data_IF_980655105463
#
_entry.id   IF_980655105463
#
_cell.length_a   1.000
_cell.length_b   1.000
_cell.length_c   1.000
_cell.angle_alpha   90.00
_cell.angle_beta   90.00
_cell.angle_gamma   90.00
#
_symmetry.space_group_name_H-M   'P 1'
#
loop_
_entity.id
_entity.type
_entity.pdbx_description
1 polymer ?
#
# COMPACT_ATOMS: atom_id res chain seq x y z
N UNK A 1 4.29 16.93 -11.36
CA UNK A 1 4.90 17.73 -9.61
C UNK A 1 6.07 16.72 -9.67
N UNK A 2 7.38 17.15 -8.95
CA UNK A 2 8.28 16.64 -8.15
C UNK A 2 8.00 16.63 -6.47
N UNK A 3 7.68 15.43 -6.09
CA UNK A 3 8.03 15.28 -4.96
C UNK A 3 9.04 15.49 -4.07
N UNK A 4 10.11 14.79 -4.28
CA UNK A 4 11.36 15.26 -4.07
C UNK A 4 12.36 15.11 -4.82
N UNK A 5 14.06 15.03 -4.58
CA UNK A 5 14.88 15.18 -5.21
C UNK A 5 15.52 13.68 -5.75
N UNK A 6 16.12 13.41 -6.44
CA UNK A 6 16.48 11.41 -6.40
C UNK A 6 17.46 11.25 -5.62
N UNK A 7 17.96 12.55 -5.23
CA UNK A 7 19.59 12.07 -4.02
C UNK A 7 18.84 12.36 -2.60
N UNK A 8 17.29 12.51 -2.40
CA UNK A 8 16.70 12.21 -0.83
C UNK A 8 16.30 10.91 -0.59
N UNK A 9 16.38 10.00 -1.49
CA UNK A 9 16.22 8.60 -1.11
C UNK A 9 17.46 7.40 -1.73
N UNK A 10 17.14 6.38 -1.15
CA UNK A 10 18.23 5.30 -2.00
C UNK A 10 17.62 4.77 -2.32
N UNK A 11 18.34 3.71 -3.32
CA UNK A 11 17.71 3.10 -4.71
C UNK A 11 17.15 2.13 -4.00
N UNK A 12 15.96 1.72 -4.52
CA UNK A 12 15.15 0.38 -3.98
C UNK A 12 14.79 0.46 -2.52
N UNK A 13 14.56 1.57 -1.90
CA UNK A 13 14.15 1.86 -0.49
C UNK A 13 12.73 2.07 -0.62
N UNK A 14 11.75 1.39 0.22
CA UNK A 14 10.63 1.87 0.22
C UNK A 14 10.14 2.98 1.05
N UNK A 15 10.91 2.47 2.13
CA UNK A 15 10.98 3.94 3.06
C UNK A 15 11.25 4.79 3.01
N UNK A 16 12.14 5.19 2.56
CA UNK A 16 12.42 6.92 1.78
C UNK A 16 11.85 7.62 0.93
N UNK A 17 11.20 6.42 0.01
CA UNK A 17 10.51 6.94 -1.07
C UNK A 17 8.73 7.46 -0.40
N UNK A 18 8.68 6.17 0.68
CA UNK A 18 7.34 6.49 1.12
C UNK A 18 7.32 7.83 2.15
N UNK A 19 8.58 8.07 2.88
CA UNK A 19 8.79 9.10 3.50
C UNK A 19 8.56 10.81 3.19
N UNK A 20 9.58 10.70 1.94
CA UNK A 20 9.70 11.93 1.63
C UNK A 20 8.33 12.07 0.78
N UNK A 21 7.75 11.05 -0.24
CA UNK A 21 6.29 11.52 -0.63
C UNK A 21 5.29 11.71 0.41
N UNK A 22 5.31 11.33 1.28
CA UNK A 22 4.41 11.94 2.75
C UNK A 22 4.22 13.58 3.08
N UNK A 23 6.05 13.44 3.30
CA UNK A 23 6.17 15.11 3.44
C UNK A 23 5.80 15.51 2.68
N UNK A 24 6.13 15.85 1.33
CA UNK A 24 5.93 16.19 0.34
C UNK A 24 3.86 17.12 0.43
N UNK A 25 2.94 16.29 0.82
CA UNK A 25 2.48 15.98 1.13
C UNK A 25 1.57 16.79 2.21
N UNK A 26 2.63 16.74 3.37
CA UNK A 26 2.45 17.12 4.59
C UNK A 26 2.48 19.01 4.12
N UNK A 27 3.64 19.68 4.00
CA UNK A 27 4.02 20.39 3.40
C UNK A 27 2.61 21.17 2.37
N UNK A 28 1.98 20.63 1.67
CA UNK A 28 0.88 21.40 1.23
C UNK A 28 -0.34 21.19 1.61
N UNK A 29 -0.75 20.34 2.48
CA UNK A 29 -1.72 20.65 3.84
C UNK A 29 -3.11 19.66 3.28
N UNK A 30 -2.40 18.64 2.65
CA UNK A 30 -3.12 17.31 1.56
C UNK A 30 -2.83 16.69 2.38
N UNK A 31 -4.75 16.07 2.56
CA UNK A 31 -4.65 15.01 3.51
C UNK A 31 -4.49 13.07 2.41
N UNK A 32 -3.63 12.39 3.07
CA UNK A 32 -3.19 11.29 2.34
C UNK A 32 -3.56 10.13 3.08
N UNK A 33 -4.13 9.21 2.31
CA UNK A 33 -4.60 7.63 2.85
C UNK A 33 -3.32 6.66 2.31
N UNK A 34 -2.75 5.69 3.21
CA UNK A 34 -2.20 4.96 2.58
C UNK A 34 -2.52 3.81 2.81
N UNK A 35 -2.48 2.93 2.09
CA UNK A 35 -2.94 1.08 2.09
C UNK A 35 -1.79 0.43 2.00
N UNK A 36 -2.24 -0.82 3.34
CA UNK A 36 -1.11 -1.72 3.26
C UNK A 36 -1.83 -3.20 2.96
N UNK A 37 -1.36 -3.96 3.33
CA UNK A 37 -2.02 -5.08 2.58
C UNK A 37 -2.67 -5.96 3.89
N UNK A 38 -2.01 -5.52 4.81
CA UNK A 38 -2.95 -6.23 6.74
C UNK A 38 -2.68 -4.90 7.71
N UNK A 39 -4.08 -5.22 8.13
CA UNK A 39 -4.26 -4.45 9.51
C UNK A 39 -3.12 -4.16 10.21
N UNK A 40 -1.94 -5.00 10.62
CA UNK A 40 -1.36 -5.29 11.19
C UNK A 40 0.04 -4.03 10.69
N UNK A 41 0.36 -4.48 9.34
CA UNK A 41 1.02 -3.37 8.80
C UNK A 41 0.89 -2.30 8.73
N UNK A 42 -0.61 -1.88 8.42
CA UNK A 42 -0.80 -0.23 8.56
C UNK A 42 -0.78 0.20 9.85
N UNK A 43 -0.97 -0.32 10.76
CA UNK A 43 -0.87 0.24 12.34
C UNK A 43 1.04 0.20 12.48
N UNK A 44 1.84 -0.74 12.34
CA UNK A 44 3.50 -0.57 11.50
C UNK A 44 3.80 0.05 11.39
N UNK A 45 3.19 0.35 10.24
CA UNK A 45 3.79 1.98 9.42
C UNK A 45 3.19 3.31 9.74
N UNK A 46 1.93 3.25 10.34
CA UNK A 46 1.51 4.84 10.76
C UNK A 46 2.16 4.76 12.10
N UNK A 47 2.86 3.76 13.16
CA UNK A 47 3.51 3.97 14.20
C UNK A 47 5.31 4.56 13.46
N UNK A 48 5.77 4.01 12.11
CA UNK A 48 7.25 4.40 12.02
C UNK A 48 7.32 5.75 11.13
N UNK A 49 6.04 6.10 10.70
CA UNK A 49 5.90 7.37 9.95
C UNK A 49 5.78 8.50 10.92
N UNK A 50 5.05 7.81 12.29
CA UNK A 50 4.77 9.11 13.10
C UNK A 50 5.88 9.36 14.00
N UNK A 51 6.81 8.38 14.17
CA UNK A 51 7.99 8.78 14.50
C UNK A 51 9.30 9.24 13.71
N UNK A 52 9.25 9.12 12.73
CA UNK A 52 9.92 10.08 11.57
C UNK A 52 9.66 11.27 11.18
N UNK A 53 8.36 11.26 11.16
CA UNK A 53 7.47 12.69 10.72
C UNK A 53 7.68 13.96 12.28
N UNK A 54 7.97 14.99 11.61
CA UNK A 54 7.92 16.38 12.17
C UNK A 54 6.38 17.38 11.82
N UNK A 55 5.89 16.91 11.93
CA UNK A 55 4.29 16.81 11.94
C UNK A 55 3.77 17.76 13.67
N UNK A 56 2.55 18.60 13.25
CA UNK A 56 1.59 19.14 14.10
C UNK A 56 1.33 18.36 15.04
N UNK A 57 0.74 17.98 16.24
CA UNK A 57 -0.25 17.18 16.88
C UNK A 57 -1.97 17.93 16.69
N UNK A 58 -2.60 17.02 16.44
CA UNK A 58 -3.84 16.60 16.65
C UNK A 58 -4.66 17.32 17.86
N UNK A 59 -4.70 18.39 18.32
CA UNK A 59 -4.70 18.59 19.72
C UNK A 59 -6.22 18.74 20.32
N UNK A 60 -6.90 18.73 19.09
CA UNK A 60 -8.58 18.52 19.35
C UNK A 60 -8.56 17.09 19.64
N UNK A 61 -8.06 16.03 18.24
CA UNK A 61 -8.75 14.69 18.99
C UNK A 61 -8.29 14.23 20.02
N UNK A 62 -6.96 14.66 20.30
CA UNK A 62 -6.38 14.47 21.61
C UNK A 62 -7.58 14.37 22.95
N UNK A 63 -7.46 15.65 22.55
CA UNK A 63 -8.49 16.04 24.26
C UNK A 63 -9.35 14.96 24.33
N UNK A 64 -10.25 14.99 23.00
CA UNK A 64 -11.14 14.58 22.82
C UNK A 64 -11.22 13.09 23.45
N UNK A 65 -10.43 12.03 22.51
CA UNK A 65 -10.07 11.18 22.87
C UNK A 65 -9.56 10.58 24.18
N UNK A 66 -8.95 11.26 25.27
CA UNK A 66 -8.32 11.68 26.45
C UNK A 66 -10.22 10.94 27.32
N UNK A 67 -11.27 12.05 26.80
CA UNK A 67 -12.63 11.91 27.64
C UNK A 67 -13.29 10.79 27.12
N UNK A 68 -12.90 10.06 26.10
CA UNK A 68 -13.35 8.64 26.01
C UNK A 68 -13.22 7.25 26.68
N UNK A 69 -13.70 6.32 26.73
CA UNK A 69 -13.63 5.06 27.28
C UNK A 69 -12.00 4.17 27.49
N UNK A 70 -11.63 3.79 27.88
CA UNK A 70 -10.25 3.63 27.63
C UNK A 70 -10.32 2.15 26.72
N UNK A 71 -9.79 2.21 25.51
CA UNK A 71 -10.03 0.81 24.68
C UNK A 71 -7.86 0.41 24.68
N UNK A 72 -7.93 -0.72 24.20
CA UNK A 72 -6.82 -1.26 23.73
C UNK A 72 -6.15 -0.44 22.30
N UNK A 73 -6.89 0.25 21.65
CA UNK A 73 -6.74 1.34 20.69
C UNK A 73 -5.83 2.75 21.46
N UNK A 74 -6.75 3.04 22.09
CA UNK A 74 -6.70 4.25 22.16
C UNK A 74 -4.89 4.75 23.31
N UNK A 75 -4.35 4.56 23.51
CA UNK A 75 -3.16 4.69 24.31
C UNK A 75 -2.35 4.88 22.98
N UNK A 76 -2.17 4.11 21.65
CA UNK A 76 -1.43 4.10 20.54
C UNK A 76 -1.92 4.97 19.68
N UNK A 77 -3.61 5.30 19.57
CA UNK A 77 -3.82 6.19 18.52
C UNK A 77 -3.14 7.62 19.02
N UNK A 78 -3.53 8.06 20.94
CA UNK A 78 -3.43 8.80 21.31
C UNK A 78 -1.26 9.62 20.51
N UNK A 79 -1.05 8.54 20.96
CA UNK A 79 0.84 8.36 20.73
C UNK A 79 1.22 8.97 19.09
N UNK A 80 0.00 8.73 18.08
CA UNK A 80 -0.24 9.07 16.66
C UNK A 80 -0.32 10.13 16.39
N UNK A 81 -1.61 10.67 16.91
CA UNK A 81 -2.45 11.77 17.01
C UNK A 81 -1.43 12.81 17.52
N UNK A 82 -0.22 12.85 18.13
CA UNK A 82 0.57 13.97 18.18
C UNK A 82 1.65 14.24 17.40
N UNK A 83 1.06 13.25 16.01
CA UNK A 83 2.02 13.66 14.92
C UNK A 83 0.86 14.17 13.73
N UNK A 84 -0.53 14.05 14.04
CA UNK A 84 -1.58 13.87 13.16
C UNK A 84 -1.22 12.96 12.04
N UNK A 85 -1.15 12.21 12.79
CA UNK A 85 -1.33 10.33 12.30
C UNK A 85 -2.57 9.80 12.52
N UNK A 86 -2.99 8.54 11.76
CA UNK A 86 -3.92 7.79 12.49
C UNK A 86 -3.63 6.30 11.88
N UNK A 87 -4.47 5.36 12.34
CA UNK A 87 -4.95 4.31 11.39
C UNK A 87 -6.41 3.97 11.34
N UNK A 88 -7.29 3.74 9.95
CA UNK A 88 -8.23 3.27 9.86
C UNK A 88 -8.46 1.54 9.83
N UNK A 89 -9.00 1.12 10.71
CA UNK A 89 -8.95 -0.80 10.52
C UNK A 89 -10.15 -0.67 11.34
N UNK A 90 -10.90 -2.08 11.15
CA UNK A 90 -11.55 -2.93 12.36
C UNK A 90 -11.28 -2.20 13.90
N UNK A 91 -10.15 -3.13 14.47
CA UNK A 91 -9.41 -2.96 15.66
C UNK A 91 -9.95 -1.49 16.42
N UNK A 92 -10.11 -0.28 15.48
CA UNK A 92 -11.06 0.86 15.96
C UNK A 92 -11.88 0.60 16.44
N UNK A 93 -12.87 1.42 17.85
CA UNK A 93 -13.73 1.62 17.79
C UNK A 93 -14.72 2.45 17.12
N UNK A 94 -16.14 2.19 16.90
CA UNK A 94 -17.08 3.40 16.10
C UNK A 94 -16.51 4.44 16.15
N UNK A 95 -16.39 4.70 17.68
CA UNK A 95 -16.27 6.35 18.15
C UNK A 95 -14.83 6.55 17.79
N UNK A 96 -14.08 5.79 17.90
CA UNK A 96 -12.77 6.30 17.58
C UNK A 96 -12.55 6.65 15.82
N UNK A 97 -13.13 5.77 15.24
CA UNK A 97 -12.91 5.86 13.66
C UNK A 97 -13.74 7.01 13.30
N UNK A 98 -14.67 7.92 14.04
CA UNK A 98 -15.41 8.69 14.31
C UNK A 98 -14.88 10.12 13.75
N UNK A 99 -14.21 9.79 15.31
CA UNK A 99 -13.60 11.31 16.03
C UNK A 99 -12.22 10.73 14.56
N UNK A 100 -11.70 10.44 14.00
CA UNK A 100 -10.36 10.22 13.07
C UNK A 100 -10.94 10.84 11.78
N UNK A 101 -12.58 10.27 11.20
CA UNK A 101 -12.61 10.97 10.57
C UNK A 101 -13.29 12.14 10.49
N UNK A 102 -13.80 13.01 11.40
CA UNK A 102 -13.94 14.29 11.68
C UNK A 102 -12.72 15.28 11.72
N UNK A 103 -11.52 15.04 12.39
CA UNK A 103 -10.68 15.73 12.64
C UNK A 103 -9.68 15.76 11.60
N UNK A 104 -9.62 14.63 10.30
CA UNK A 104 -9.08 14.52 9.49
C UNK A 104 -9.97 15.81 8.07
N UNK A 105 -11.45 15.59 8.44
CA UNK A 105 -12.43 17.08 7.91
C UNK A 105 -11.55 18.29 8.22
N UNK A 106 -11.52 18.39 9.23
CA UNK A 106 -11.16 19.67 10.11
C UNK A 106 -9.62 19.91 9.78
N UNK A 107 -8.96 18.55 9.14
CA UNK A 107 -7.64 19.00 8.77
C UNK A 107 -6.41 18.76 10.03
N UNK A 108 -6.65 18.34 11.28
CA UNK A 108 -5.59 17.89 12.13
C UNK A 108 -4.99 16.83 11.81
N UNK A 109 -5.90 16.27 11.38
CA UNK A 109 -4.89 14.47 10.94
C UNK A 109 -4.98 14.42 9.33
N UNK A 110 -3.56 14.24 8.97
CA UNK A 110 -2.92 14.30 7.45
C UNK A 110 -3.31 13.00 6.68
N UNK A 111 -2.43 11.96 8.05
CA UNK A 111 -2.14 10.95 7.06
C UNK A 111 -2.87 10.03 7.86
N UNK A 112 -3.30 8.95 7.08
CA UNK A 112 -4.14 7.75 7.51
C UNK A 112 -3.73 6.72 6.76
N UNK A 113 -3.48 5.06 7.81
CA UNK A 113 -2.90 4.00 7.18
C UNK A 113 -4.46 3.34 7.54
N UNK A 114 -4.49 2.24 6.41
CA UNK A 114 -5.51 1.22 6.59
C UNK A 114 -5.17 0.15 5.84
N UNK A 115 -5.81 -1.07 6.11
CA UNK A 115 -5.81 -2.32 5.16
C UNK A 115 -6.38 -2.21 4.02
N UNK A 116 -5.76 -2.77 2.71
CA UNK A 116 -6.65 -2.73 1.42
C UNK A 116 -8.26 -2.88 1.62
N UNK A 117 -8.16 -4.93 2.54
CA UNK A 117 -9.75 -5.10 2.52
C UNK A 117 -10.82 -4.13 2.96
N UNK A 118 -10.39 -3.03 3.63
CA UNK A 118 -11.23 -2.11 4.54
C UNK A 118 -11.17 -1.11 3.89
N UNK A 119 -10.89 -1.01 2.68
CA UNK A 119 -10.81 0.02 1.60
C UNK A 119 -12.26 0.78 1.26
N UNK A 120 -13.45 -0.57 1.19
CA UNK A 120 -14.75 0.26 0.95
C UNK A 120 -15.55 0.69 2.10
N UNK A 121 -15.00 0.24 3.17
CA UNK A 121 -15.53 1.00 5.11
C UNK A 121 -14.86 2.64 5.38
N UNK A 122 -14.14 2.83 4.76
CA UNK A 122 -13.38 4.57 4.54
C UNK A 122 -13.99 5.25 3.86
N UNK A 123 -15.09 6.00 4.57
CA UNK A 123 -15.64 7.01 3.75
C UNK A 123 -15.19 8.91 4.36
N UNK A 124 -14.04 9.06 3.56
CA UNK A 124 -13.02 10.15 3.58
C UNK A 124 -12.64 10.53 2.14
N UNK A 125 -12.74 11.82 1.43
CA UNK A 125 -12.43 12.37 0.89
C UNK A 125 -10.99 12.22 0.58
N UNK A 126 -10.03 11.58 0.51
CA UNK A 126 -8.61 12.02 0.62
C UNK A 126 -7.88 12.43 -0.63
N UNK A 127 -6.83 13.86 -0.97
CA UNK A 127 -6.44 14.34 -2.21
C UNK A 127 -5.28 13.47 -2.55
N UNK A 128 -4.58 12.49 -1.47
CA UNK A 128 -3.86 11.61 -2.06
C UNK A 128 -4.33 10.01 -1.76
N UNK A 129 -4.25 9.17 -2.64
CA UNK A 129 -4.34 7.70 -2.36
C UNK A 129 -3.10 6.87 -2.58
N UNK A 130 -2.32 6.29 -1.40
CA UNK A 130 -1.09 5.59 -1.84
C UNK A 130 -1.64 4.11 -1.87
N UNK A 131 -1.43 3.46 -3.06
CA UNK A 131 -1.94 1.74 -3.27
C UNK A 131 -0.44 1.10 -3.08
N UNK A 132 -0.76 -0.05 -2.21
CA UNK A 132 0.67 -1.00 -2.33
C UNK A 132 0.71 -1.76 -3.74
N UNK A 133 1.65 -2.88 -3.24
CA UNK A 133 1.95 -3.46 -4.55
C UNK A 133 1.26 -4.90 -4.91
N UNK A 134 0.87 -5.35 -3.20
CA UNK A 134 0.01 -6.07 -3.08
C UNK A 134 -0.99 -6.43 -1.97
N UNK A 135 -2.09 -7.11 -1.96
CA UNK A 135 -2.67 -7.34 -0.74
C UNK A 135 -2.74 -8.83 -0.78
N UNK A 136 -3.49 -9.06 1.12
CA UNK A 136 -3.55 -10.95 1.24
C UNK A 136 -4.99 -11.11 1.10
N UNK A 137 -4.79 -12.25 0.49
CA UNK A 137 -5.95 -13.45 0.37
C UNK A 137 -6.17 -13.75 1.87
N UNK A 138 -7.42 -13.43 2.71
CA UNK A 138 -7.82 -14.74 3.88
C UNK A 138 -9.02 -15.88 3.29
N UNK A 139 -8.56 -17.00 3.32
CA UNK A 139 -9.42 -18.21 3.01
C UNK A 139 -10.42 -18.30 1.99
N UNK A 140 -9.32 -17.81 1.05
CA UNK A 140 -10.43 -18.34 -0.51
C UNK A 140 -10.29 -19.32 -0.64
N UNK A 141 -11.98 -19.88 -0.05
CA UNK A 141 -11.81 -21.82 -0.13
C UNK A 141 -11.19 -22.75 -0.86
N UNK A 142 -9.98 -22.46 -1.73
CA UNK A 142 -9.00 -23.27 -2.21
C UNK A 142 -7.84 -22.92 -1.51
N UNK A 143 -7.31 -22.50 -0.78
CA UNK A 143 -6.34 -21.87 -0.01
C UNK A 143 -6.83 -22.15 1.63
N UNK A 144 -5.89 -22.90 2.26
CA UNK A 144 -6.07 -22.87 3.95
C UNK A 144 -5.20 -21.51 4.26
N UNK A 145 -4.53 -21.17 3.88
CA UNK A 145 -3.50 -20.25 4.32
C UNK A 145 -3.71 -18.56 4.27
N UNK A 146 -3.53 -17.71 4.60
CA UNK A 146 -3.31 -16.31 4.12
C UNK A 146 -1.94 -16.28 3.09
N UNK A 147 -2.37 -15.87 1.64
CA UNK A 147 -1.12 -15.93 0.84
C UNK A 147 -1.15 -14.52 0.49
N UNK A 148 -0.25 -13.47 -0.59
CA UNK A 148 0.01 -12.40 -0.91
C UNK A 148 -0.11 -12.45 -2.53
N UNK A 149 -1.24 -11.84 -3.18
CA UNK A 149 -1.13 -11.83 -4.37
C UNK A 149 -1.16 -10.31 -5.05
N UNK A 150 -0.83 -10.04 -6.08
CA UNK A 150 -0.97 -8.97 -6.96
C UNK A 150 -2.47 -8.35 -6.96
N UNK A 151 -2.70 -6.98 -6.85
CA UNK A 151 -3.85 -5.85 -6.88
C UNK A 151 -4.74 -6.37 -8.45
N UNK A 152 -6.09 -6.43 -8.13
CA UNK A 152 -6.81 -6.30 -9.21
C UNK A 152 -7.15 -5.06 -9.64
N UNK A 153 -7.77 -4.65 -10.78
CA UNK A 153 -8.27 -3.72 -10.73
C UNK A 153 -9.72 -3.10 -10.14
N UNK A 154 -10.57 -3.73 -9.63
CA UNK A 154 -11.33 -3.97 -8.79
C UNK A 154 -10.79 -3.40 -7.56
N UNK A 155 -9.53 -4.08 -7.05
CA UNK A 155 -9.26 -3.70 -5.51
C UNK A 155 -8.24 -2.07 -6.25
N UNK A 156 -7.76 -1.57 -6.88
CA UNK A 156 -7.37 -0.21 -7.16
C UNK A 156 -8.74 0.80 -7.42
N UNK A 157 -9.85 0.32 -7.97
CA UNK A 157 -11.11 0.96 -7.98
C UNK A 157 -11.47 1.17 -6.76
N UNK A 158 -11.82 0.23 -6.00
CA UNK A 158 -12.13 0.51 -4.85
C UNK A 158 -11.31 1.18 -3.65
N UNK A 159 -10.16 1.23 -3.42
CA UNK A 159 -9.23 1.95 -3.04
C UNK A 159 -9.20 3.42 -3.86
N UNK A 160 -8.89 3.45 -5.14
CA UNK A 160 -8.82 4.98 -5.87
C UNK A 160 -10.25 5.95 -5.32
N UNK A 161 -11.39 5.34 -5.10
CA UNK A 161 -12.53 5.72 -5.22
C UNK A 161 -12.90 6.39 -4.20
N UNK A 162 -11.65 6.51 -3.36
CA UNK A 162 -11.05 7.79 -2.01
C UNK A 162 -10.51 8.55 -2.35
N UNK A 163 -10.23 8.71 -3.47
CA UNK A 163 -9.23 10.12 -3.58
C UNK A 163 -10.35 11.26 -4.77
N UNK A 164 -10.38 12.29 -4.42
CA UNK A 164 -10.87 13.43 -4.58
C UNK A 164 -11.80 14.20 -3.83
N UNK A 165 -11.46 15.35 -3.32
CA UNK A 165 -12.72 16.03 -3.36
C UNK A 165 -13.27 16.94 -4.56
N UNK A 166 -14.30 17.80 -4.35
CA UNK A 166 -14.87 18.21 -5.73
C UNK A 166 -14.12 18.41 -6.81
N UNK A 167 -13.07 18.86 -6.47
CA UNK A 167 -11.72 19.64 -7.36
C UNK A 167 -10.98 18.69 -7.80
N UNK A 168 -10.08 17.79 -7.17
CA UNK A 168 -9.12 17.43 -7.28
C UNK A 168 -9.26 16.05 -6.25
N UNK A 169 -7.80 14.77 -6.47
CA UNK A 169 -7.68 13.76 -6.51
C UNK A 169 -6.33 13.25 -7.16
N UNK A 170 -5.54 12.57 -6.45
CA UNK A 170 -4.14 11.50 -6.66
C UNK A 170 -4.39 9.86 -6.37
N UNK A 171 -4.23 9.30 -7.35
CA UNK A 171 -3.97 7.63 -7.04
C UNK A 171 -2.33 7.34 -7.18
N UNK A 172 -1.71 7.22 -6.18
CA UNK A 172 -0.03 7.03 -6.47
C UNK A 172 0.19 5.13 -6.04
N UNK A 173 1.19 5.42 -7.03
CA UNK A 173 1.72 3.66 -6.75
C UNK A 173 3.52 4.05 -6.52
N UNK A 174 4.07 3.71 -5.50
CA UNK A 174 5.11 3.85 -4.80
C UNK A 174 6.36 2.81 -6.02
N UNK A 175 6.83 3.42 -7.14
CA UNK A 175 7.42 2.65 -8.08
C UNK A 175 8.79 3.22 -7.27
N UNK A 176 9.08 1.93 -5.69
CA UNK A 176 10.58 2.69 -5.05
C UNK A 176 11.77 1.91 -5.57
N UNK A 177 11.38 0.51 -6.83
CA UNK A 177 12.38 -0.10 -7.50
C UNK A 177 11.64 -0.46 -9.15
N UNK A 178 12.73 -0.93 -9.64
CA UNK A 178 12.32 -1.47 -11.40
C UNK A 178 11.49 -2.23 -11.21
N UNK A 179 11.32 -3.17 -10.17
CA UNK A 179 10.68 -4.49 -10.48
C UNK A 179 9.11 -3.72 -9.86
N UNK A 180 9.49 -2.85 -9.04
CA UNK A 180 7.97 -2.28 -8.15
C UNK A 180 7.05 -1.22 -9.36
N UNK A 181 7.76 -0.56 -10.08
CA UNK A 181 7.52 0.05 -11.30
C UNK A 181 7.11 -0.79 -12.37
N UNK A 182 7.44 -2.06 -12.50
CA UNK A 182 7.09 -2.77 -13.60
C UNK A 182 5.71 -3.40 -12.97
N UNK A 183 5.64 -3.83 -11.70
CA UNK A 183 4.78 -4.91 -11.56
C UNK A 183 3.00 -3.09 -11.68
N UNK A 184 3.36 -2.41 -10.72
CA UNK A 184 2.29 -1.14 -10.84
C UNK A 184 2.00 -1.00 -12.53
N UNK A 185 2.88 -1.45 -13.41
CA UNK A 185 2.84 -0.73 -14.78
C UNK A 185 1.87 -1.86 -15.50
N UNK A 186 2.26 -3.34 -15.26
CA UNK A 186 1.53 -4.38 -15.93
C UNK A 186 0.48 -4.70 -14.91
N UNK A 187 0.11 -3.75 -13.40
CA UNK A 187 -0.99 -4.54 -12.87
C UNK A 187 -2.10 -3.38 -13.77
N UNK A 188 -2.13 -1.91 -13.90
CA UNK A 188 -2.67 -0.88 -14.47
C UNK A 188 -3.05 -1.05 -15.98
N UNK A 189 -1.76 -1.58 -16.81
CA UNK A 189 -1.65 -2.09 -18.23
C UNK A 189 -2.76 -3.27 -18.11
N UNK A 190 -2.78 -4.32 -17.75
CA UNK A 190 -3.32 -5.51 -18.15
C UNK A 190 -5.12 -5.05 -17.32
N UNK A 191 -5.61 -3.84 -16.07
CA UNK A 191 -6.51 -3.76 -16.04
C UNK A 191 -7.10 -2.60 -17.30
N UNK A 192 -6.99 -2.17 -17.64
CA UNK A 192 -7.30 -1.27 -18.81
C UNK A 192 -7.70 -2.00 -20.43
N UNK A 193 -7.00 -3.40 -19.94
CA UNK A 193 -7.08 -3.87 -21.46
C UNK A 193 -8.46 -5.00 -20.87
N UNK A 194 -8.43 -4.91 -19.56
CA UNK A 194 -9.65 -6.31 -19.29
C UNK A 194 -10.93 -4.93 -19.08
N UNK A 195 -10.81 -4.43 -19.27
CA UNK A 195 -11.91 -3.19 -19.23
C UNK A 195 -12.24 -3.73 -21.02
N UNK A 196 -11.46 -3.79 -21.90
CA UNK A 196 -12.04 -4.18 -23.15
C UNK A 196 -12.73 -5.52 -23.76
N UNK A 197 -12.04 -6.62 -22.93
CA UNK A 197 -11.73 -8.10 -22.98
C UNK A 197 -12.78 -8.93 -21.92
N UNK A 198 -13.90 -9.06 -22.15
CA UNK A 198 -14.45 -10.68 -22.03
C UNK A 198 -13.66 -11.33 -23.38
N UNK A 199 -12.70 -12.18 -23.51
CA UNK A 199 -12.09 -12.88 -24.31
C UNK A 199 -10.60 -13.55 -24.25
N UNK A 200 -9.89 -13.51 -23.06
CA UNK A 200 -8.67 -14.34 -23.46
C UNK A 200 -7.57 -14.99 -22.05
N UNK A 201 -8.09 -15.62 -21.43
CA UNK A 201 -7.98 -16.45 -20.48
C UNK A 201 -6.84 -17.69 -20.40
N UNK A 202 -6.70 -18.35 -22.25
CA UNK A 202 -5.21 -18.69 -21.71
C UNK A 202 -4.12 -17.99 -22.49
N UNK A 203 -4.27 -16.28 -22.81
CA UNK A 203 -3.08 -16.03 -23.42
C UNK A 203 -2.07 -15.08 -21.86
N UNK A 204 -2.45 -14.93 -20.72
CA UNK A 204 -2.10 -14.88 -19.77
C UNK A 204 -0.77 -15.63 -18.77
N UNK A 205 -1.41 -17.15 -18.72
CA UNK A 205 -0.55 -18.06 -18.67
C UNK A 205 0.84 -18.23 -19.37
N UNK A 206 0.89 -18.15 -20.34
CA UNK A 206 2.17 -17.68 -21.18
C UNK A 206 2.72 -16.47 -21.10
N UNK A 207 2.07 -15.27 -20.63
CA UNK A 207 2.86 -13.92 -20.43
C UNK A 207 3.54 -14.47 -18.99
N UNK A 208 2.86 -14.62 -18.02
CA UNK A 208 3.56 -14.85 -16.68
C UNK A 208 4.60 -15.45 -16.69
N UNK A 209 4.68 -16.78 -17.67
CA UNK A 209 6.33 -17.58 -17.84
C UNK A 209 7.15 -16.61 -18.14
N UNK A 210 6.95 -15.71 -19.09
CA UNK A 210 7.75 -15.47 -20.32
C UNK A 210 8.17 -14.04 -18.89
N UNK A 211 7.35 -13.55 -18.13
CA UNK A 211 8.04 -12.24 -17.31
C UNK A 211 8.70 -13.00 -16.79
N UNK A 212 8.27 -13.88 -16.09
CA UNK A 212 9.30 -14.63 -14.73
C UNK A 212 10.66 -14.97 -15.82
N UNK A 213 10.49 -15.77 -16.58
CA UNK A 213 12.17 -15.87 -17.47
C UNK A 213 13.20 -14.56 -17.82
N UNK A 214 12.21 -13.79 -18.20
CA UNK A 214 13.23 -12.70 -18.44
C UNK A 214 13.53 -12.12 -16.95
N UNK A 215 13.31 -11.89 -16.51
CA UNK A 215 13.29 -11.44 -14.73
C UNK A 215 14.34 -12.16 -14.40
N UNK A 216 14.38 -13.89 -14.17
CA UNK A 216 15.34 -14.57 -13.64
C UNK A 216 16.34 -14.11 -15.01
N UNK A 217 16.59 -14.41 -16.00
CA UNK A 217 17.73 -14.13 -16.87
C UNK A 217 18.45 -12.89 -16.49
N UNK A 218 17.61 -11.80 -16.53
CA UNK A 218 18.08 -10.62 -16.40
C UNK A 218 18.89 -10.46 -14.66
N UNK A 219 18.70 -11.33 -13.78
CA UNK A 219 19.26 -11.42 -12.48
C UNK A 219 20.68 -12.25 -12.48
N UNK A 220 20.54 -13.24 -13.86
CA UNK A 220 21.79 -14.03 -14.46
C UNK A 220 22.86 -13.44 -14.91
N UNK A 221 22.73 -12.30 -15.28
CA UNK A 221 23.66 -11.45 -16.38
C UNK A 221 23.43 -10.40 -15.46
N UNK A 222 22.82 -9.98 -13.87
CA UNK A 222 23.83 -9.03 -13.38
C UNK A 222 24.36 -9.92 -12.06
N UNK A 223 24.30 -10.92 -11.62
CA UNK A 223 25.41 -11.67 -11.08
C UNK A 223 26.15 -12.38 -11.57
N UNK A 224 26.54 -12.84 -12.71
CA UNK A 224 27.23 -13.36 -13.29
C UNK A 224 27.24 -14.96 -12.64
N UNK A 225 25.91 -15.48 -12.93
CA UNK A 225 25.62 -16.35 -12.03
C UNK A 225 25.91 -17.77 -12.99
N UNK A 226 26.65 -18.78 -12.98
CA UNK A 226 27.13 -19.68 -14.28
C UNK A 226 25.86 -20.20 -14.78
N UNK A 227 25.67 -20.33 -16.20
CA UNK A 227 24.37 -20.82 -16.45
C UNK A 227 24.21 -22.78 -16.34
N UNK A 228 25.62 -23.20 -15.71
CA UNK A 228 25.13 -24.75 -15.45
C UNK A 228 25.05 -24.72 -14.01
N UNK A 229 24.74 -23.84 -13.18
CA UNK A 229 24.43 -23.94 -11.33
C UNK A 229 22.73 -23.64 -11.87
N UNK A 230 22.48 -22.82 -12.59
CA UNK A 230 21.10 -22.40 -12.70
C UNK A 230 20.18 -24.11 -13.68
N UNK A 231 20.53 -24.81 -14.11
CA UNK A 231 20.35 -25.48 -14.79
C UNK A 231 20.25 -27.15 -13.90
N UNK A 232 20.87 -26.87 -12.38
CA UNK A 232 20.85 -28.42 -11.84
C UNK A 232 19.86 -27.91 -10.92
N UNK A 233 19.58 -26.27 -10.80
CA UNK A 233 18.39 -25.89 -9.77
C UNK A 233 17.00 -26.58 -10.22
N UNK A 234 17.03 -25.83 -11.63
CA UNK A 234 15.83 -26.29 -12.47
C UNK A 234 15.24 -27.83 -12.50
N UNK A 235 16.37 -28.51 -12.62
CA UNK A 235 16.26 -29.85 -13.03
C UNK A 235 15.98 -30.35 -11.67
N UNK A 236 16.79 -30.01 -10.40
CA UNK A 236 16.12 -30.58 -8.97
C UNK A 236 15.05 -30.25 -8.65
N UNK A 237 14.38 -29.28 -8.72
CA UNK A 237 13.30 -28.75 -8.93
C UNK A 237 11.79 -29.62 -9.34
N UNK A 238 12.29 -30.15 -10.52
CA UNK A 238 11.23 -30.57 -11.88
C UNK A 238 11.52 -31.99 -11.09
N UNK A 239 12.28 -32.72 -10.57
CA UNK A 239 12.20 -34.09 -10.13
C UNK A 239 11.18 -34.02 -8.73
N UNK A 240 11.30 -33.30 -7.95
CA UNK A 240 10.03 -33.12 -7.02
C UNK A 240 9.07 -32.82 -6.90
N UNK A 241 8.65 -32.32 -8.59
CA UNK A 241 6.75 -32.18 -8.96
C UNK A 241 6.61 -33.14 -9.30
N UNK A 242 7.34 -34.21 -9.57
CA UNK A 242 6.74 -35.57 -10.01
C UNK A 242 6.87 -36.99 -9.57
N UNK A 243 7.12 -36.82 -8.63
CA UNK A 243 6.47 -37.85 -7.51
C UNK A 243 5.70 -37.65 -6.12
#
# INVERSE_FOLDING_TARGET
EIFFKPETVRDNCFEDYLLETVKYFIKKDEPTLIFFATPAESRQWARWLASQLKSPAASSVIKELHQMEDTLSRKELLELLEKGVAYHNPELFWEEKNLVEIHLKMGEIKIVCAATKYSIGINLPFKNIIIPLDKIHNNDGNYLRNYRTGLSFSDIENMGGRAGTLDFGRIIFLGHSLLAETIHQNTYSNSTRDSNKHKTANRWLIKSEKELLTYLLRLSVKHKLKSNEIKEYLKEGATHLSG
#
